data_IF_733171869893
#
_entry.id   IF_733171869893
#
_cell.length_a   1.000
_cell.length_b   1.000
_cell.length_c   1.000
_cell.angle_alpha   90.00
_cell.angle_beta   90.00
_cell.angle_gamma   90.00
#
_symmetry.space_group_name_H-M   'P 1'
#
loop_
_entity.id
_entity.type
_entity.pdbx_description
1 polymer ?
#
# COMPACT_ATOMS: atom_id res chain seq x y z
N UNK A 1 -4.11 16.52 -13.52
CA UNK A 1 -2.88 15.29 -13.76
C UNK A 1 -3.12 14.64 -12.65
N UNK A 2 -2.87 15.52 -11.31
CA UNK A 2 -3.37 14.89 -10.39
C UNK A 2 -4.73 13.48 -10.54
N UNK A 3 -6.09 13.99 -10.62
CA UNK A 3 -7.15 13.52 -10.82
C UNK A 3 -6.50 12.14 -12.17
N UNK A 4 -6.62 12.65 -13.16
CA UNK A 4 -6.48 11.46 -14.30
C UNK A 4 -5.74 10.37 -13.37
N UNK A 5 -4.59 10.54 -12.44
CA UNK A 5 -3.87 9.48 -12.04
C UNK A 5 -4.35 8.72 -10.38
N UNK A 6 -5.25 9.69 -10.03
CA UNK A 6 -6.61 8.83 -8.83
C UNK A 6 -7.49 8.54 -9.00
N UNK A 7 -8.57 8.74 -10.65
CA UNK A 7 -9.07 7.99 -11.25
C UNK A 7 -9.09 6.76 -12.24
N UNK A 8 -7.85 7.27 -12.84
CA UNK A 8 -7.64 6.09 -13.91
C UNK A 8 -6.19 5.19 -13.70
N UNK A 9 -6.48 3.58 -13.47
CA UNK A 9 -5.14 2.90 -13.81
C UNK A 9 -4.60 2.52 -14.99
N UNK A 10 -4.78 3.67 -15.85
CA UNK A 10 -4.15 3.30 -16.88
C UNK A 10 -2.66 3.90 -16.90
N UNK A 11 -2.27 4.52 -15.95
CA UNK A 11 -0.85 5.09 -15.95
C UNK A 11 -0.13 4.40 -15.23
N UNK A 12 -0.18 3.61 -14.18
CA UNK A 12 0.18 2.32 -13.67
C UNK A 12 0.11 1.36 -14.82
N UNK A 13 -0.55 0.97 -15.45
CA UNK A 13 -0.47 -0.06 -16.40
C UNK A 13 0.36 0.32 -17.54
N UNK A 14 0.50 1.63 -18.11
CA UNK A 14 1.29 2.02 -19.20
C UNK A 14 3.05 2.36 -18.78
N UNK A 15 3.30 2.18 -17.23
CA UNK A 15 4.15 1.62 -17.13
C UNK A 15 4.52 0.82 -17.20
N UNK A 16 3.69 -0.19 -16.22
CA UNK A 16 4.19 -1.56 -16.71
C UNK A 16 4.18 -2.08 -18.35
N UNK A 17 3.25 -1.63 -18.85
CA UNK A 17 3.71 -2.46 -20.37
C UNK A 17 5.51 -1.66 -20.76
N UNK A 18 5.80 -0.54 -20.71
CA UNK A 18 7.26 -0.13 -20.80
C UNK A 18 8.16 -1.26 -20.03
N UNK A 19 8.16 -1.60 -18.98
CA UNK A 19 8.97 -2.71 -18.26
C UNK A 19 8.64 -3.60 -18.86
N UNK A 20 7.90 -4.59 -19.13
CA UNK A 20 7.41 -5.41 -20.26
C UNK A 20 7.82 -5.17 -21.54
N UNK A 21 7.69 -4.17 -22.23
CA UNK A 21 8.20 -4.23 -23.40
C UNK A 21 9.84 -3.86 -23.72
N UNK A 22 10.68 -3.18 -22.48
CA UNK A 22 11.39 -3.47 -22.35
C UNK A 22 12.70 -4.82 -22.04
N UNK A 23 11.80 -5.78 -20.99
CA UNK A 23 12.09 -6.79 -21.22
C UNK A 23 11.70 -8.10 -22.29
N UNK A 24 10.93 -7.67 -22.86
CA UNK A 24 10.94 -8.61 -24.06
C UNK A 24 11.73 -8.04 -25.47
N UNK A 25 12.46 -7.09 -24.95
CA UNK A 25 13.31 -6.47 -26.37
C UNK A 25 14.72 -7.04 -25.93
N UNK A 26 15.00 -7.50 -24.47
CA UNK A 26 16.38 -7.70 -24.03
C UNK A 26 16.18 -9.44 -24.47
N UNK A 27 15.13 -9.96 -23.98
CA UNK A 27 14.76 -11.60 -24.44
C UNK A 27 15.44 -11.98 -25.76
N UNK A 28 14.66 -11.26 -26.97
CA UNK A 28 14.75 -11.41 -28.22
C UNK A 28 16.14 -10.82 -28.58
N UNK A 29 16.73 -10.15 -27.93
CA UNK A 29 18.52 -9.93 -28.27
C UNK A 29 18.65 -10.91 -28.22
N UNK A 30 18.74 -11.24 -26.84
CA UNK A 30 19.95 -13.24 -25.96
C UNK A 30 19.32 -14.44 -27.39
N UNK A 31 18.06 -14.93 -27.79
CA UNK A 31 17.68 -15.32 -28.48
C UNK A 31 18.30 -15.41 -29.58
N UNK A 32 18.48 -14.47 -30.71
CA UNK A 32 18.30 -13.94 -31.53
C UNK A 32 20.45 -14.03 -31.88
N UNK A 33 21.06 -13.93 -30.67
CA UNK A 33 22.66 -13.61 -30.83
C UNK A 33 23.19 -12.55 -31.45
N UNK A 34 22.21 -11.35 -32.02
CA UNK A 34 22.62 -10.45 -32.74
C UNK A 34 23.43 -9.45 -31.94
N UNK A 35 24.36 -8.81 -32.18
CA UNK A 35 25.19 -7.80 -31.71
C UNK A 35 24.35 -6.17 -32.43
N UNK A 36 23.30 -6.23 -32.57
CA UNK A 36 22.53 -4.85 -33.07
C UNK A 36 22.28 -4.11 -32.02
N UNK A 37 22.54 -3.02 -31.91
CA UNK A 37 22.12 -2.27 -30.97
C UNK A 37 20.96 -1.68 -30.29
N UNK A 38 20.08 -2.16 -31.85
CA UNK A 38 18.44 -1.23 -31.51
C UNK A 38 17.65 -2.03 -30.13
N UNK A 39 17.94 -3.39 -29.86
CA UNK A 39 17.44 -4.15 -28.78
C UNK A 39 17.84 -3.27 -27.24
N UNK A 40 18.84 -3.06 -27.29
CA UNK A 40 19.15 -2.78 -26.65
C UNK A 40 18.76 -1.30 -25.96
N UNK A 41 18.76 -0.37 -27.36
CA UNK A 41 18.48 1.12 -27.03
C UNK A 41 17.23 1.47 -26.70
N UNK A 42 16.01 0.44 -27.34
CA UNK A 42 14.24 -0.25 -26.95
C UNK A 42 14.26 -0.11 -25.38
N UNK A 43 15.26 -1.07 -24.61
CA UNK A 43 15.23 -1.48 -23.29
C UNK A 43 15.42 -0.04 -22.63
N UNK A 44 16.97 0.27 -22.94
CA UNK A 44 17.22 1.68 -22.05
C UNK A 44 16.27 2.52 -22.10
N UNK A 45 15.33 2.90 -23.42
CA UNK A 45 14.21 4.11 -23.62
C UNK A 45 12.93 3.63 -22.77
N UNK A 46 12.90 2.38 -23.02
CA UNK A 46 11.42 1.45 -22.12
C UNK A 46 11.93 2.12 -20.35
N UNK A 47 12.96 1.53 -20.17
CA UNK A 47 13.32 1.59 -18.62
C UNK A 47 13.34 3.43 -18.49
N UNK A 48 14.31 3.61 -18.97
CA UNK A 48 14.11 5.20 -18.47
C UNK A 48 12.93 6.52 -18.53
N UNK A 49 12.05 5.68 -19.66
CA UNK A 49 10.47 6.14 -19.84
C UNK A 49 9.59 5.88 -18.52
N UNK A 50 9.77 4.77 -18.45
CA UNK A 50 8.73 3.87 -16.95
C UNK A 50 9.76 4.61 -15.57
N UNK A 51 10.71 4.86 -15.47
CA UNK A 51 11.32 5.35 -14.35
C UNK A 51 10.93 6.67 -14.23
N UNK A 52 10.96 7.73 -15.23
CA UNK A 52 10.43 9.13 -15.35
C UNK A 52 9.46 8.97 -15.28
N UNK A 53 8.23 8.36 -15.03
CA UNK A 53 6.81 7.69 -14.99
C UNK A 53 6.12 8.13 -13.92
N UNK A 54 7.00 6.51 -13.16
CA UNK A 54 7.29 6.40 -11.77
C UNK A 54 7.34 7.83 -10.64
N UNK A 55 8.33 8.39 -11.20
CA UNK A 55 8.87 9.45 -10.44
C UNK A 55 7.33 10.72 -10.78
N UNK A 56 7.62 10.86 -11.33
CA UNK A 56 6.45 11.65 -11.50
C UNK A 56 4.92 11.59 -11.31
N UNK A 57 4.51 10.09 -10.92
CA UNK A 57 3.19 9.73 -10.11
C UNK A 57 4.06 9.63 -8.89
N UNK A 58 4.75 9.22 -8.37
CA UNK A 58 5.18 9.68 -6.94
C UNK A 58 4.93 11.61 -6.86
N UNK A 59 5.58 12.14 -7.41
CA UNK A 59 5.89 13.61 -7.15
C UNK A 59 4.40 13.90 -7.30
N UNK A 60 3.55 13.58 -7.95
CA UNK A 60 2.29 14.23 -8.48
C UNK A 60 0.89 13.77 -7.28
N UNK A 61 1.58 12.59 -6.54
CA UNK A 61 0.20 11.46 -5.75
C UNK A 61 1.01 11.77 -4.23
N UNK A 62 1.63 11.74 -4.33
CA UNK A 62 2.39 11.54 -3.03
C UNK A 62 2.12 10.68 -1.96
N UNK A 63 1.40 10.78 -0.96
CA UNK A 63 1.27 9.88 0.24
C UNK A 63 -0.26 8.49 -0.80
N UNK A 64 -0.89 9.01 -2.04
CA UNK A 64 -1.50 8.58 -2.37
C UNK A 64 -1.31 7.67 -3.36
N UNK A 65 0.19 7.43 -3.91
CA UNK A 65 0.79 6.94 -4.78
C UNK A 65 0.12 5.46 -5.10
N UNK A 66 -0.47 4.39 -4.06
CA UNK A 66 -0.84 3.65 -3.92
C UNK A 66 -2.39 3.06 -3.70
N UNK A 67 -3.04 4.57 -4.11
CA UNK A 67 -4.52 4.12 -4.73
C UNK A 67 -5.03 3.64 -5.45
N UNK A 68 -4.57 3.05 -6.45
CA UNK A 68 -4.48 1.88 -7.67
C UNK A 68 -4.63 0.47 -7.16
N UNK A 69 -3.71 0.27 -5.70
CA UNK A 69 -3.60 -0.72 -5.09
C UNK A 69 -3.87 -1.13 -4.42
N UNK A 70 -4.50 -0.08 -3.04
CA UNK A 70 -4.60 -0.27 -1.30
C UNK A 70 -5.47 1.02 -1.40
N UNK A 71 -6.53 1.57 -2.49
CA UNK A 71 -7.81 2.08 -2.00
C UNK A 71 -8.38 1.85 -0.86
N UNK A 72 -9.12 2.56 -0.47
CA UNK A 72 -9.90 1.97 1.08
C UNK A 72 -11.20 1.43 0.72
N UNK A 73 -11.44 2.02 -0.94
CA UNK A 73 -12.91 1.30 -1.59
C UNK A 73 -12.59 -0.39 -2.08
N UNK A 74 -11.09 -0.49 -1.62
CA UNK A 74 -10.89 -1.85 -2.13
C UNK A 74 -11.05 -2.71 -1.03
N UNK A 75 -12.16 -4.11 -1.24
CA UNK A 75 -11.84 -5.40 -0.54
C UNK A 75 -10.09 -6.04 -0.06
N UNK A 76 -10.56 -7.42 0.56
CA UNK A 76 -9.27 -7.84 0.69
C UNK A 76 -9.11 -8.13 -0.61
N UNK A 77 -9.82 -9.25 -1.17
CA UNK A 77 -9.42 -9.77 -2.31
C UNK A 77 -9.13 -9.11 -3.40
N UNK A 78 -9.44 -7.98 -3.64
CA UNK A 78 -8.95 -6.67 -4.83
C UNK A 78 -7.82 -6.39 -4.43
N UNK A 79 -7.47 -6.10 -3.55
CA UNK A 79 -6.15 -5.37 -2.80
C UNK A 79 -5.09 -6.48 -3.29
N UNK A 80 -5.45 -7.64 -2.97
CA UNK A 80 -4.45 -9.05 -2.90
C UNK A 80 -4.45 -9.27 -4.54
N UNK A 81 -5.33 -8.97 -5.72
CA UNK A 81 -5.11 -9.59 -6.82
C UNK A 81 -4.57 -8.17 -7.58
N UNK A 82 -4.56 -7.23 -6.99
CA UNK A 82 -3.54 -5.89 -7.48
C UNK A 82 -2.32 -5.98 -7.16
N UNK A 83 -2.03 -6.60 -5.98
CA UNK A 83 -0.66 -6.86 -5.52
C UNK A 83 0.24 -7.67 -6.54
N UNK A 84 -0.50 -8.15 -6.79
CA UNK A 84 -0.15 -9.69 -7.77
C UNK A 84 1.29 -8.67 -8.96
N UNK A 85 0.18 -7.87 -9.80
CA UNK A 85 0.84 -7.34 -11.06
C UNK A 85 1.98 -6.19 -10.06
N UNK A 86 1.57 -6.04 -9.43
CA UNK A 86 2.94 -4.83 -8.76
C UNK A 86 4.09 -5.86 -8.11
N UNK A 87 3.95 -6.86 -7.61
CA UNK A 87 4.93 -8.10 -7.49
C UNK A 87 5.61 -8.27 -8.66
N UNK A 88 5.02 -8.48 -9.82
CA UNK A 88 5.18 -9.38 -10.97
C UNK A 88 5.86 -7.97 -11.51
N UNK A 89 5.60 -6.89 -11.49
CA UNK A 89 6.65 -5.63 -11.63
C UNK A 89 8.10 -5.36 -11.31
N UNK A 90 7.75 -5.51 -9.94
CA UNK A 90 8.61 -5.27 -9.24
C UNK A 90 10.27 -6.11 -9.64
N UNK A 91 9.58 -7.52 -9.64
CA UNK A 91 10.56 -8.66 -10.14
C UNK A 91 11.56 -8.46 -11.68
N UNK A 92 10.12 -7.70 -12.69
CA UNK A 92 10.90 -7.33 -14.01
C UNK A 92 11.49 -6.22 -13.75
N UNK A 93 11.26 -5.28 -12.68
CA UNK A 93 12.22 -4.28 -13.36
C UNK A 93 13.54 -5.00 -12.45
N UNK A 94 13.84 -5.73 -11.64
CA UNK A 94 14.87 -6.24 -11.33
C UNK A 94 15.47 -6.94 -12.31
N UNK A 95 15.05 -8.12 -12.71
CA UNK A 95 15.11 -8.97 -13.78
C UNK A 95 15.95 -8.23 -15.32
N UNK A 96 15.05 -6.97 -15.59
CA UNK A 96 15.35 -5.91 -16.33
C UNK A 96 16.99 -5.51 -16.32
N UNK A 97 17.37 -5.03 -15.17
CA UNK A 97 18.92 -4.63 -14.81
C UNK A 97 19.50 -5.38 -14.86
N UNK A 98 19.65 -6.87 -14.41
CA UNK A 98 20.32 -7.35 -14.29
C UNK A 98 20.67 -8.36 -16.01
N UNK A 99 19.66 -8.23 -16.54
CA UNK A 99 19.89 -8.88 -17.78
C UNK A 99 20.74 -7.66 -18.90
N UNK A 100 19.68 -6.57 -19.04
CA UNK A 100 20.80 -5.50 -19.64
C UNK A 100 21.75 -5.34 -19.13
N UNK A 101 22.62 -5.32 -17.69
CA UNK A 101 23.41 -6.03 -17.64
C UNK A 101 24.60 -7.00 -18.70
N UNK A 102 23.74 -8.41 -18.51
CA UNK A 102 24.29 -8.82 -18.87
C UNK A 102 25.00 -9.01 -20.41
N UNK A 103 23.83 -8.35 -21.04
CA UNK A 103 23.24 -8.35 -22.38
C UNK A 103 24.71 -7.05 -23.09
N UNK A 104 24.81 -6.11 -21.80
CA UNK A 104 25.93 -5.31 -21.97
C UNK A 104 27.44 -5.50 -22.09
N UNK A 105 27.74 -6.05 -20.91
CA UNK A 105 28.95 -6.99 -20.89
C UNK A 105 29.04 -8.20 -21.86
N UNK A 106 28.38 -8.55 -22.93
CA UNK A 106 28.59 -9.70 -23.77
C UNK A 106 29.02 -9.14 -24.94
N UNK A 107 27.98 -7.65 -25.32
CA UNK A 107 28.67 -6.75 -26.33
C UNK A 107 30.17 -5.90 -26.10
N UNK A 108 30.30 -5.90 -24.95
CA UNK A 108 31.51 -4.72 -24.25
C UNK A 108 32.87 -5.63 -24.11
N UNK A 109 32.25 -7.52 -23.85
CA UNK A 109 33.49 -8.00 -23.60
C UNK A 109 34.47 -7.64 -21.69
N UNK A 110 33.45 -6.95 -21.24
CA UNK A 110 34.05 -6.14 -19.99
C UNK A 110 32.97 -6.17 -19.57
N UNK A 111 33.62 -6.09 -17.72
CA UNK A 111 32.81 -6.48 -16.55
C UNK A 111 32.34 -5.09 -15.88
N UNK A 112 31.07 -5.09 -15.65
CA UNK A 112 30.50 -3.40 -15.31
C UNK A 112 29.61 -3.97 -13.40
N UNK A 113 29.96 -2.82 -12.89
CA UNK A 113 29.90 -2.47 -11.38
C UNK A 113 28.11 -2.10 -11.42
N UNK A 114 27.75 -2.98 -11.53
CA UNK A 114 25.74 -2.51 -10.74
C UNK A 114 25.72 -3.19 -9.40
N UNK A 115 26.00 -4.30 -8.85
CA UNK A 115 25.78 -4.92 -7.64
C UNK A 115 26.24 -3.95 -6.59
N UNK A 116 27.30 -3.39 -6.91
CA UNK A 116 28.18 -2.10 -5.46
C UNK A 116 26.72 -1.15 -5.32
N UNK A 117 26.46 -0.44 -6.45
CA UNK A 117 25.59 0.51 -6.50
C UNK A 117 24.27 -0.08 -5.69
N UNK A 118 23.64 -1.03 -5.85
CA UNK A 118 22.55 -1.92 -5.25
C UNK A 118 22.75 -1.81 -3.93
N UNK A 119 23.69 -2.41 -3.45
CA UNK A 119 24.36 -2.45 -1.86
C UNK A 119 24.43 -1.14 -1.62
N UNK A 120 24.81 -0.42 -1.99
CA UNK A 120 24.64 0.96 -1.29
C UNK A 120 23.45 1.85 -1.02
N UNK A 121 22.56 1.50 -2.48
CA UNK A 121 21.09 2.16 -2.34
C UNK A 121 20.60 1.58 -0.91
N UNK A 122 20.31 0.47 -1.29
CA UNK A 122 19.76 -0.40 -0.20
C UNK A 122 20.40 -0.52 1.33
N UNK A 123 21.40 -0.15 1.63
CA UNK A 123 22.14 -0.39 2.84
C UNK A 123 21.94 1.31 3.19
N UNK A 124 21.67 2.41 2.40
CA UNK A 124 21.54 3.55 2.97
C UNK A 124 20.06 3.66 3.92
N UNK A 125 19.28 2.98 3.92
CA UNK A 125 18.22 3.16 4.59
C UNK A 125 18.56 2.49 5.80
N UNK A 126 19.12 1.31 6.22
CA UNK A 126 19.57 0.57 7.61
C UNK A 126 20.31 1.42 8.13
N UNK A 127 21.44 1.84 7.43
CA UNK A 127 22.55 2.49 8.01
C UNK A 127 21.96 4.24 8.87
N UNK A 128 21.17 4.74 7.88
CA UNK A 128 20.55 5.86 8.14
C UNK A 128 19.58 5.81 9.43
N UNK A 129 18.63 4.74 9.41
CA UNK A 129 17.97 4.27 10.31
C UNK A 129 18.88 3.81 11.88
N UNK A 130 19.80 3.17 11.82
CA UNK A 130 20.94 2.69 12.75
C UNK A 130 21.66 4.52 13.31
N UNK A 131 21.63 5.45 12.78
CA UNK A 131 22.35 6.55 13.11
C UNK A 131 20.96 6.83 13.95
N UNK A 132 19.98 7.21 13.34
CA UNK A 132 18.74 7.95 13.76
C UNK A 132 18.36 7.31 15.30
N UNK A 133 18.55 5.87 15.41
CA UNK A 133 18.34 4.94 16.78
C UNK A 133 19.60 5.89 17.73
N UNK A 134 20.48 5.88 17.57
CA UNK A 134 22.12 6.10 18.15
C UNK A 134 21.83 8.02 18.03
N UNK A 135 21.23 8.72 17.63
CA UNK A 135 20.93 9.87 18.25
C UNK A 135 20.08 9.66 19.34
N UNK A 136 19.02 9.09 18.91
CA UNK A 136 18.08 9.07 19.85
C UNK A 136 18.41 8.76 21.58
N UNK A 137 19.46 7.80 21.29
CA UNK A 137 20.11 7.02 22.83
C UNK A 137 20.75 8.17 23.55
N UNK A 138 21.38 9.52 22.61
CA UNK A 138 22.69 10.25 23.16
C UNK A 138 21.80 11.23 23.13
N UNK A 139 20.54 11.25 23.24
CA UNK A 139 19.57 12.74 23.43
C UNK A 139 19.90 13.66 23.03
N UNK A 140 20.22 13.52 21.53
CA UNK A 140 20.42 14.66 20.45
C UNK A 140 18.60 15.20 20.29
N UNK A 141 18.60 16.39 19.89
CA UNK A 141 17.75 16.97 19.26
C UNK A 141 16.85 16.31 17.75
N UNK A 142 15.85 16.34 17.09
CA UNK A 142 14.99 15.96 16.29
C UNK A 142 15.65 16.71 15.07
N UNK A 143 16.56 18.31 15.41
CA UNK A 143 16.84 18.81 14.41
C UNK A 143 18.55 18.11 13.95
N UNK A 144 19.11 17.69 15.01
CA UNK A 144 20.41 17.15 15.00
C UNK A 144 20.14 15.93 14.01
N UNK A 145 19.21 15.15 14.72
CA UNK A 145 19.11 13.67 14.20
C UNK A 145 18.51 13.97 12.28
N UNK A 146 17.58 14.41 11.93
CA UNK A 146 17.18 14.60 10.65
C UNK A 146 18.81 15.79 9.72
N UNK A 147 19.17 15.96 10.90
CA UNK A 147 20.66 17.01 9.63
C UNK A 147 21.56 15.84 9.60
N UNK A 148 22.10 14.87 10.50
CA UNK A 148 22.93 14.00 10.57
C UNK A 148 22.56 12.40 9.49
N UNK A 149 21.00 12.29 9.80
CA UNK A 149 20.53 11.23 8.75
C UNK A 149 20.47 11.87 7.31
N UNK A 150 20.19 13.14 7.07
CA UNK A 150 20.41 13.36 5.77
C UNK A 150 21.49 13.48 5.31
N UNK A 151 22.67 14.11 6.04
CA UNK A 151 23.99 14.20 5.38
C UNK A 151 24.54 13.25 5.21
N UNK A 152 24.28 11.78 6.42
CA UNK A 152 24.60 10.69 5.79
C UNK A 152 24.37 9.93 4.49
N UNK A 153 22.59 9.78 4.45
CA UNK A 153 22.45 9.66 3.21
C UNK A 153 23.02 10.31 1.86
N UNK A 154 22.85 11.53 2.08
CA UNK A 154 24.18 12.05 0.33
C UNK A 154 25.50 11.44 0.30
N UNK A 155 25.86 11.04 1.97
CA UNK A 155 27.39 11.39 1.76
C UNK A 155 27.36 9.38 0.57
N UNK A 156 26.64 8.68 1.47
CA UNK A 156 26.29 6.94 1.26
C UNK A 156 26.04 6.69 -0.37
N UNK A 157 25.20 7.51 -0.83
CA UNK A 157 24.61 7.74 -1.94
C UNK A 157 25.66 8.13 -3.08
N UNK A 158 26.59 9.72 -2.80
CA UNK A 158 27.27 9.99 -3.29
C UNK A 158 28.77 9.04 -3.59
N UNK A 159 29.09 8.46 -2.37
CA UNK A 159 30.64 7.31 -2.33
C UNK A 159 29.64 6.07 -3.36
N UNK A 160 28.26 5.43 -3.49
CA UNK A 160 28.52 4.70 -3.96
C UNK A 160 28.32 4.90 -5.31
N UNK A 161 27.87 5.95 -6.19
CA UNK A 161 27.74 6.31 -7.30
C UNK A 161 29.14 6.60 -7.73
N UNK A 162 29.64 7.30 -6.99
CA UNK A 162 31.29 7.40 -7.25
C UNK A 162 32.11 6.61 -7.46
N UNK A 163 32.12 5.44 -6.55
CA UNK A 163 32.63 4.45 -7.00
C UNK A 163 32.44 3.58 -8.11
N UNK A 164 31.23 3.34 -8.45
CA UNK A 164 30.23 2.70 -9.61
C UNK A 164 30.90 3.34 -10.95
N UNK A 165 30.72 4.84 -10.61
CA UNK A 165 31.48 5.17 -12.12
C UNK A 165 32.97 5.61 -12.44
N UNK A 166 33.99 5.39 -11.34
CA UNK A 166 35.13 4.94 -11.56
C UNK A 166 35.30 3.87 -12.28
N UNK A 167 34.90 2.47 -11.77
CA UNK A 167 35.29 1.12 -11.91
C UNK A 167 34.37 1.37 -13.54
N UNK A 168 33.27 1.92 -13.78
CA UNK A 168 32.88 1.64 -14.99
C UNK A 168 33.23 2.19 -15.77
N UNK A 169 33.72 3.17 -15.55
CA UNK A 169 35.02 4.61 -17.23
C UNK A 169 35.89 3.51 -17.13
N UNK A 170 37.13 2.95 -15.91
CA UNK A 170 37.69 2.08 -16.03
C UNK A 170 38.07 0.83 -16.93
N UNK A 171 36.66 0.45 -16.92
CA UNK A 171 36.19 -0.83 -18.02
C UNK A 171 36.19 -0.51 -19.56
N UNK A 172 34.93 0.20 -19.10
CA UNK A 172 34.60 0.58 -20.92
C UNK A 172 34.65 1.64 -21.44
N UNK A 173 35.66 2.23 -20.71
CA UNK A 173 36.43 3.93 -21.14
C UNK A 173 34.92 4.96 -20.36
N UNK A 174 36.03 6.26 -20.96
CA UNK A 174 34.72 7.32 -20.03
C UNK A 174 33.20 7.89 -20.70
N UNK A 175 33.27 7.96 -22.38
CA UNK A 175 31.59 8.31 -22.49
C UNK A 175 30.84 7.38 -22.06
N UNK A 176 31.35 5.76 -22.80
CA UNK A 176 30.17 3.99 -22.04
C UNK A 176 30.42 4.04 -20.74
N UNK A 177 31.40 4.57 -19.65
CA UNK A 177 31.26 4.31 -18.45
C UNK A 177 30.10 5.54 -17.89
N UNK A 178 30.42 6.56 -18.31
CA UNK A 178 29.12 7.56 -17.83
C UNK A 178 27.86 7.86 -17.77
N UNK A 179 27.42 6.95 -19.32
CA UNK A 179 26.33 7.01 -19.73
C UNK A 179 25.84 5.54 -18.79
N UNK A 180 26.38 4.77 -18.77
CA UNK A 180 26.35 3.39 -17.95
C UNK A 180 25.68 3.43 -16.44
N UNK A 181 26.62 4.74 -15.86
CA UNK A 181 26.43 4.68 -14.50
C UNK A 181 25.30 5.72 -14.38
N UNK A 182 24.88 6.58 -15.13
CA UNK A 182 23.63 7.40 -14.66
C UNK A 182 22.66 6.31 -15.13
N UNK A 183 22.75 6.01 -16.16
CA UNK A 183 21.83 4.76 -16.40
C UNK A 183 21.23 3.67 -15.04
N UNK A 184 22.43 2.68 -14.70
CA UNK A 184 21.94 2.03 -14.04
C UNK A 184 22.02 2.73 -12.48
N UNK A 185 22.10 3.87 -11.89
CA UNK A 185 21.94 4.70 -10.90
C UNK A 185 20.39 5.24 -11.03
N UNK A 186 19.84 5.72 -11.85
CA UNK A 186 18.29 5.78 -12.39
C UNK A 186 17.38 4.73 -12.38
N UNK A 187 17.79 3.43 -12.79
CA UNK A 187 17.03 2.17 -12.70
C UNK A 187 17.02 1.98 -11.31
N UNK A 188 18.08 1.68 -10.54
CA UNK A 188 18.00 1.43 -9.37
C UNK A 188 17.42 2.35 -7.91
N UNK A 189 17.30 3.30 -8.64
CA UNK A 189 16.55 4.46 -7.32
C UNK A 189 15.33 3.75 -7.70
N UNK A 190 14.66 3.58 -9.05
CA UNK A 190 13.74 3.14 -9.49
C UNK A 190 12.87 2.35 -8.64
N UNK A 191 14.01 1.37 -8.72
CA UNK A 191 13.48 -0.15 -8.25
C UNK A 191 13.35 -0.41 -7.18
N UNK A 192 14.68 0.45 -5.64
CA UNK A 192 14.42 0.86 -4.57
C UNK A 192 13.17 1.58 -3.95
N UNK A 193 12.81 2.47 -4.92
CA UNK A 193 11.46 3.29 -5.05
C UNK A 193 10.08 1.78 -4.83
N UNK A 194 10.47 0.99 -6.62
CA UNK A 194 8.68 0.19 -6.40
C UNK A 194 9.00 -1.14 -5.27
N UNK A 195 10.18 -1.40 -4.79
CA UNK A 195 10.56 -2.04 -3.58
C UNK A 195 10.05 -1.70 -2.35
N UNK A 196 10.11 -0.71 -2.18
CA UNK A 196 9.28 0.08 -0.53
C UNK A 196 8.11 0.30 -0.55
N UNK A 197 7.43 0.60 -2.18
CA UNK A 197 6.54 1.17 -2.10
C UNK A 197 5.51 -0.63 -2.28
N UNK A 198 6.16 -1.49 -3.18
CA UNK A 198 5.64 -2.54 -2.36
C UNK A 198 5.67 -3.35 -0.89
N UNK A 199 6.94 -2.76 -0.23
CA UNK A 199 6.88 -3.37 1.13
C UNK A 199 5.78 -2.96 1.82
N UNK A 200 5.59 -1.28 1.68
CA UNK A 200 4.70 -0.90 2.70
C UNK A 200 3.03 -1.35 2.06
N UNK A 201 3.17 -1.55 0.86
CA UNK A 201 1.89 -2.33 0.49
C UNK A 201 1.19 -3.49 1.01
N UNK A 202 2.67 -4.56 1.41
CA UNK A 202 2.11 -5.57 2.24
C UNK A 202 2.36 -5.31 3.62
N UNK A 203 2.56 -4.61 3.99
CA UNK A 203 2.43 -4.25 5.46
C UNK A 203 0.88 -3.75 5.65
N UNK A 204 0.32 -2.68 4.63
CA UNK A 204 -0.80 -2.25 4.85
C UNK A 204 -1.82 -3.45 4.75
N UNK A 205 -1.80 -4.42 3.75
CA UNK A 205 -2.47 -5.19 3.81
C UNK A 205 -2.50 -6.63 5.06
N UNK A 206 -1.48 -6.52 5.38
CA UNK A 206 -1.29 -7.47 6.60
C UNK A 206 -2.13 -7.00 8.08
N UNK A 207 -1.85 -5.26 7.86
CA UNK A 207 -2.78 -4.77 9.00
C UNK A 207 -4.45 -4.42 8.95
N UNK A 208 -4.75 -4.85 7.67
CA UNK A 208 -6.16 -4.87 6.98
C UNK A 208 -6.87 -6.08 7.87
N UNK A 209 -5.86 -7.41 7.34
CA UNK A 209 -5.90 -8.89 8.10
C UNK A 209 -6.27 -8.59 9.68
N UNK A 210 -5.40 -8.27 10.50
CA UNK A 210 -5.15 -8.30 11.58
C UNK A 210 -6.58 -7.43 12.30
N UNK A 211 -6.94 -6.49 11.75
CA UNK A 211 -8.20 -5.95 11.90
C UNK A 211 -9.48 -6.32 11.26
N UNK A 212 -9.26 -7.47 10.37
CA UNK A 212 -10.62 -7.69 10.32
C UNK A 212 -10.67 -9.07 11.25
N UNK A 213 -9.39 -10.16 11.48
CA UNK A 213 -9.46 -11.45 12.39
C UNK A 213 -9.92 -10.35 13.95
N UNK A 214 -9.57 -8.98 14.17
CA UNK A 214 -9.80 -8.41 15.31
C UNK A 214 -10.99 -8.27 15.63
N UNK A 215 -11.68 -7.62 14.51
CA UNK A 215 -13.18 -7.45 14.36
C UNK A 215 -14.17 -8.25 14.43
N UNK A 216 -14.15 -9.47 13.94
CA UNK A 216 -14.81 -10.74 13.75
C UNK A 216 -14.13 -11.85 15.30
N UNK A 217 -13.54 -11.74 15.65
CA UNK A 217 -13.08 -12.26 16.80
C UNK A 217 -13.76 -11.46 18.35
N UNK A 218 -13.90 -9.91 17.95
CA UNK A 218 -14.92 -9.04 19.26
C UNK A 218 -16.40 -9.72 18.71
N UNK A 219 -16.51 -9.74 17.47
CA UNK A 219 -17.88 -9.86 17.01
C UNK A 219 -18.50 -11.41 17.84
N UNK A 220 -17.96 -12.39 17.28
CA UNK A 220 -18.06 -13.65 17.72
C UNK A 220 -18.00 -13.72 19.22
N UNK A 221 -17.13 -12.84 19.87
CA UNK A 221 -17.27 -12.71 21.37
C UNK A 221 -18.37 -12.25 22.34
N UNK A 222 -18.59 -11.05 21.20
CA UNK A 222 -20.09 -10.27 21.44
C UNK A 222 -21.33 -11.26 21.43
N UNK A 223 -21.08 -11.94 20.69
CA UNK A 223 -22.40 -13.05 20.70
C UNK A 223 -22.60 -14.11 21.15
N UNK A 224 -21.34 -15.00 21.26
CA UNK A 224 -21.23 -15.86 22.19
C UNK A 224 -21.59 -15.91 23.47
N UNK A 225 -20.50 -14.11 24.18
CA UNK A 225 -21.14 -13.87 25.51
C UNK A 225 -22.48 -13.50 25.32
N UNK A 226 -23.05 -12.76 24.65
CA UNK A 226 -24.85 -12.66 24.46
C UNK A 226 -25.26 -13.84 24.64
N UNK A 227 -25.10 -15.00 24.36
CA UNK A 227 -25.50 -16.65 24.56
C UNK A 227 -25.64 -16.94 25.89
N UNK A 228 -24.51 -16.45 27.16
CA UNK A 228 -23.96 -17.12 28.23
C UNK A 228 -25.03 -16.35 29.75
N UNK A 229 -25.72 -15.41 29.06
CA UNK A 229 -26.44 -14.55 29.86
C UNK A 229 -28.01 -13.88 28.98
N UNK A 230 -28.43 -14.83 28.71
CA UNK A 230 -30.20 -14.44 28.63
C UNK A 230 -31.04 -12.35 27.66
N UNK A 231 -30.28 -12.40 26.72
CA UNK A 231 -30.25 -11.20 26.37
C UNK A 231 -28.99 -10.87 24.99
N UNK A 232 -29.61 -11.83 24.07
CA UNK A 232 -28.34 -11.62 23.09
C UNK A 232 -28.74 -9.98 22.43
N UNK A 233 -27.78 -9.34 21.82
CA UNK A 233 -28.24 -7.86 20.96
C UNK A 233 -28.83 -7.67 19.70
N UNK A 234 -29.33 -9.26 19.23
CA UNK A 234 -30.61 -9.68 18.56
C UNK A 234 -31.82 -9.09 19.15
N UNK A 235 -31.66 -9.74 20.18
CA UNK A 235 -33.12 -9.38 20.92
C UNK A 235 -33.21 -7.96 21.05
N UNK A 236 -31.89 -7.29 21.31
CA UNK A 236 -32.40 -5.59 21.40
C UNK A 236 -32.49 -4.80 20.20
N UNK A 237 -32.32 -5.39 19.29
CA UNK A 237 -32.76 -4.71 18.09
C UNK A 237 -34.17 -5.73 17.52
N UNK A 238 -34.79 -6.44 17.81
CA UNK A 238 -35.78 -6.92 17.21
C UNK A 238 -36.88 -6.47 18.66
N UNK A 239 -35.98 -5.98 20.08
CA UNK A 239 -37.28 -4.58 20.66
C UNK A 239 -37.77 -4.00 20.33
N UNK A 240 -37.51 -3.27 19.35
CA UNK A 240 -38.27 -1.54 18.65
C UNK A 240 -39.75 -2.47 18.43
N UNK A 241 -39.78 -3.92 18.44
CA UNK A 241 -41.02 -4.20 18.55
C UNK A 241 -41.49 -4.54 20.05
N UNK A 242 -41.51 -4.42 21.06
CA UNK A 242 -41.82 -4.36 22.58
C UNK A 242 -43.49 -4.83 22.47
N UNK A 243 -44.32 -5.90 22.19
CA UNK A 243 -45.60 -5.35 22.55
C UNK A 243 -46.33 -4.85 23.52
N UNK A 244 -46.37 -3.96 24.48
CA UNK A 244 -46.58 -2.79 24.91
C UNK A 244 -47.79 -3.62 26.11
N UNK A 245 -47.72 -4.35 26.96
CA UNK A 245 -48.86 -4.89 28.01
C UNK A 245 -49.65 -3.90 27.94
N UNK A 246 -50.89 -3.92 27.39
CA UNK A 246 -52.13 -3.49 27.53
C UNK A 246 -52.99 -4.09 28.59
N UNK A 247 -53.95 -3.11 29.08
CA UNK A 247 -54.73 -3.37 30.21
C UNK A 247 -55.81 -2.50 29.48
N UNK A 248 -56.86 -3.46 29.76
CA UNK A 248 -58.25 -3.24 29.28
C UNK A 248 -59.18 -3.24 30.28
N UNK A 249 -59.66 -2.11 30.47
CA UNK A 249 -61.11 -1.70 31.08
C UNK A 249 -62.28 -2.24 31.26
N UNK A 250 -63.26 -1.61 31.99
CA UNK A 250 -64.89 -2.90 31.46
C UNK A 250 -65.43 -2.30 30.39
N UNK A 251 -65.42 -0.98 29.84
CA UNK A 251 -65.89 -0.39 28.39
C UNK A 251 -65.07 -0.94 27.81
N UNK A 252 -63.95 -1.92 27.83
CA UNK A 252 -63.24 -2.02 26.51
C UNK A 252 -62.22 -1.59 26.13
N UNK A 253 -61.90 0.11 26.62
CA UNK A 253 -61.02 0.62 26.24
C UNK A 253 -59.78 0.19 26.73
N UNK A 254 -58.33 0.61 25.77
CA UNK A 254 -57.14 -0.09 25.76
C UNK A 254 -56.10 1.09 26.80
N UNK A 255 -55.73 0.62 27.85
CA UNK A 255 -54.60 1.40 28.44
C UNK A 255 -53.37 0.57 28.48
N UNK A 256 -52.35 1.81 28.45
CA UNK A 256 -50.88 1.23 28.48
C UNK A 256 -50.35 1.46 29.77
N UNK A 257 -51.23 1.19 31.45
CA UNK A 257 -50.41 0.91 32.84
C UNK A 257 -52.16 0.66 33.73
N UNK A 258 -51.38 -0.15 34.89
CA UNK A 258 -52.50 -0.64 35.24
C UNK A 258 -53.51 0.80 36.02
N UNK A 259 -52.71 1.54 36.50
CA UNK A 259 -53.45 2.83 37.38
C UNK A 259 -53.94 3.69 36.75
N UNK A 260 -54.40 3.78 35.06
CA UNK A 260 -55.17 4.17 33.84
C UNK A 260 -56.10 3.47 33.82
N UNK A 261 -55.86 2.33 34.19
CA UNK A 261 -57.41 1.24 33.92
C UNK A 261 -58.06 1.48 35.02
N UNK A 262 -57.45 1.40 36.25
CA UNK A 262 -57.74 1.01 37.70
C UNK A 262 -58.92 2.44 37.79
N UNK A 263 -58.28 4.07 37.51
CA UNK A 263 -59.02 5.38 37.45
C UNK A 263 -59.88 4.88 36.71
N UNK A 264 -60.35 4.60 35.11
CA UNK A 264 -61.21 4.67 34.47
C UNK A 264 -61.93 3.36 34.76
N UNK A 265 -62.07 2.73 35.14
CA UNK A 265 -62.73 1.58 36.10
C UNK A 265 -63.62 2.08 37.52
N UNK A 266 -63.11 2.75 37.96
CA UNK A 266 -63.73 3.63 38.69
C UNK A 266 -64.85 4.67 38.58
N UNK A 267 -64.13 5.50 37.04
CA UNK A 267 -65.07 6.59 36.94
C UNK A 267 -65.94 5.87 35.84
N UNK A 268 -66.12 4.83 35.61
CA UNK A 268 -67.26 3.58 34.38
C UNK A 268 -68.46 3.19 36.07
N UNK A 269 -67.62 2.90 36.82
CA UNK A 269 -68.56 2.52 38.00
C UNK A 269 -69.30 3.40 38.72
N UNK A 270 -68.55 4.56 39.16
CA UNK A 270 -69.66 6.05 39.67
C UNK A 270 -70.62 6.08 38.69
N UNK A 271 -70.16 6.12 37.35
CA UNK A 271 -71.35 6.36 36.20
C UNK A 271 -72.68 5.25 36.10
N UNK A 272 -72.33 4.28 36.42
CA UNK A 272 -73.13 3.00 36.47
C UNK A 272 -74.32 3.44 37.46
N UNK A 273 -73.60 3.46 38.56
CA UNK A 273 -74.19 3.53 40.14
C UNK A 273 -75.10 4.97 40.52
N UNK A 274 -74.38 6.22 39.36
CA UNK A 274 -75.19 7.47 39.62
C UNK A 274 -76.43 7.39 38.47
N UNK A 275 -76.47 6.42 37.73
CA UNK A 275 -78.05 6.07 36.90
C UNK A 275 -79.10 5.43 37.49
N UNK A 276 -78.82 5.35 38.51
CA UNK A 276 -80.18 4.80 39.86
C UNK A 276 -80.51 5.67 40.66
N UNK A 277 -81.15 6.91 40.20
CA UNK A 277 -82.02 7.93 40.83
C UNK A 277 -83.36 8.02 40.21
#
# INVERSE_FOLDING_TARGET
>A
MKEILLTSTLPYWFVFLLVVGGMAALLFQGRNGSKSNVPLLVSAGCMLAATALELLIYNTVHNNCMWWCISKEYGFWEKLFRLIPFAIFVVLQIGQIFMFKAVLEEMTGKSLSLKLLFICFVLTFPVVFVISIGADIFGASDETKNSVGTTAFWILIIAGLAWSLVRNIMSVGLKKGIIFTVFSAVCVVAVCLAVFVFFVALLALFFQVLITVAAVAVGFFLLTNGMGNGSSVVDALAKDQTSKQVFYDNDGHVHYNSGARDTANRNIAERKNGGNA
#
